data_IF_270400908105
#
_entry.id   IF_270400908105
#
_cell.length_a   1.000
_cell.length_b   1.000
_cell.length_c   1.000
_cell.angle_alpha   90.00
_cell.angle_beta   90.00
_cell.angle_gamma   90.00
#
_symmetry.space_group_name_H-M   'P 1'
#
loop_
_entity.id
_entity.type
_entity.pdbx_description
1 polymer ?
#
# COMPACT_ATOMS: atom_id res chain seq x y z
N UNK A 1 -16.07 33.09 -6.54
CA UNK A 1 -14.72 32.34 -6.70
C UNK A 1 -14.57 32.03 -5.63
N UNK A 2 -15.16 32.23 -4.28
CA UNK A 2 -15.12 31.92 -3.01
C UNK A 2 -15.39 30.25 -2.46
N UNK A 3 -16.60 30.17 -3.04
CA UNK A 3 -16.88 28.64 -2.96
C UNK A 3 -15.98 28.04 -3.65
N UNK A 4 -15.49 28.04 -4.73
CA UNK A 4 -14.30 27.65 -5.69
C UNK A 4 -13.32 27.26 -4.76
N UNK A 5 -12.84 28.09 -4.49
CA UNK A 5 -11.49 27.86 -3.36
C UNK A 5 -11.54 27.55 -2.57
N UNK A 6 -12.80 27.30 -1.08
CA UNK A 6 -13.21 26.34 -0.57
C UNK A 6 -13.18 25.35 -0.81
N UNK A 7 -13.90 24.54 -1.79
CA UNK A 7 -13.72 23.43 -2.37
C UNK A 7 -12.69 22.63 -2.99
N UNK A 8 -11.80 23.63 -3.54
CA UNK A 8 -10.32 23.51 -3.58
C UNK A 8 -9.80 22.71 -2.06
N UNK A 9 -9.91 23.59 -0.82
CA UNK A 9 -9.30 23.33 -0.21
C UNK A 9 -10.10 21.90 0.95
N UNK A 10 -11.34 21.86 1.00
CA UNK A 10 -11.53 20.82 1.36
C UNK A 10 -11.17 19.75 0.44
N UNK A 11 -11.48 19.33 -0.37
CA UNK A 11 -10.51 18.32 -1.22
C UNK A 11 -8.89 17.74 -0.69
N UNK A 12 -8.44 18.78 -0.49
CA UNK A 12 -7.13 18.82 -0.29
C UNK A 12 -6.79 18.21 1.27
N UNK A 13 -8.01 18.78 2.30
CA UNK A 13 -8.09 17.65 3.58
C UNK A 13 -8.35 16.99 3.10
N UNK A 14 -9.47 16.60 2.95
CA UNK A 14 -10.13 15.19 2.26
C UNK A 14 -8.92 14.19 2.10
N UNK A 15 -8.09 14.82 1.07
CA UNK A 15 -6.54 14.16 0.66
C UNK A 15 -5.57 13.62 1.89
N UNK A 16 -5.96 14.65 2.50
CA UNK A 16 -4.83 15.05 3.56
C UNK A 16 -5.32 13.38 4.79
N UNK A 17 -6.62 13.63 5.03
CA UNK A 17 -7.49 12.29 6.01
C UNK A 17 -7.18 11.07 5.15
N UNK A 18 -7.56 11.16 4.13
CA UNK A 18 -7.40 9.74 3.43
C UNK A 18 -5.83 9.09 3.76
N UNK A 19 -5.01 10.03 3.35
CA UNK A 19 -3.64 9.01 3.13
C UNK A 19 -3.29 8.87 4.46
N UNK A 20 -4.12 9.95 5.66
CA UNK A 20 -3.04 9.50 6.95
C UNK A 20 -4.03 8.29 6.84
N UNK A 21 -5.08 8.09 6.98
CA UNK A 21 -5.86 6.69 6.74
C UNK A 21 -5.20 5.68 6.36
N UNK A 22 -4.92 5.55 4.94
CA UNK A 22 -4.32 4.73 4.30
C UNK A 22 -3.20 4.34 5.29
N UNK A 23 -2.33 5.87 5.61
CA UNK A 23 -1.16 5.16 6.43
C UNK A 23 -1.01 4.64 7.57
N UNK A 24 -2.56 4.84 8.66
CA UNK A 24 -2.72 4.00 9.72
C UNK A 24 -3.16 2.23 9.09
N UNK A 25 -4.11 3.06 8.81
CA UNK A 25 -4.55 1.04 7.85
C UNK A 25 -3.94 0.20 7.36
N UNK A 26 -3.40 0.74 6.12
CA UNK A 26 -2.77 -0.30 5.48
C UNK A 26 -1.23 -0.52 6.27
N UNK A 27 -0.95 0.77 6.80
CA UNK A 27 0.43 0.83 7.51
C UNK A 27 0.62 -0.55 8.49
N UNK A 28 -0.10 -0.76 9.47
CA UNK A 28 0.06 -1.82 9.99
C UNK A 28 -0.36 -2.92 9.54
N UNK A 29 -0.86 -3.25 8.22
CA UNK A 29 -0.80 -4.59 8.07
C UNK A 29 0.31 -5.00 7.12
N UNK A 30 0.86 -3.92 6.10
CA UNK A 30 2.27 -3.84 5.96
C UNK A 30 3.69 -4.05 6.95
N UNK A 31 3.80 -3.33 7.82
CA UNK A 31 4.46 -3.26 9.08
C UNK A 31 4.50 -4.90 9.56
N UNK A 32 3.49 -5.78 9.83
CA UNK A 32 3.16 -7.04 10.22
C UNK A 32 3.64 -7.81 9.43
N UNK A 33 3.64 -7.83 8.18
CA UNK A 33 4.15 -8.49 6.97
C UNK A 33 5.36 -8.45 6.99
N UNK A 34 5.81 -6.85 6.69
CA UNK A 34 7.27 -6.59 6.50
C UNK A 34 8.54 -6.64 7.87
N UNK A 35 7.93 -7.16 9.01
CA UNK A 35 8.74 -7.78 10.06
C UNK A 35 8.60 -9.21 10.54
N UNK A 36 7.39 -9.65 9.89
CA UNK A 36 6.83 -11.50 10.21
C UNK A 36 8.00 -11.87 10.08
N UNK A 37 9.35 -12.43 9.84
CA UNK A 37 9.77 -13.06 9.65
C UNK A 37 10.92 -13.27 10.27
N UNK A 38 11.30 -11.62 11.06
CA UNK A 38 11.97 -11.02 12.05
C UNK A 38 11.23 -11.54 13.61
N UNK A 39 10.51 -11.42 13.74
CA UNK A 39 9.51 -11.68 14.89
C UNK A 39 8.81 -12.82 15.15
N UNK A 40 8.72 -13.40 14.28
CA UNK A 40 8.08 -14.83 14.28
C UNK A 40 9.37 -15.55 13.84
N UNK A 41 9.70 -16.35 14.54
CA UNK A 41 10.65 -17.79 14.64
C UNK A 41 10.24 -18.86 14.38
N UNK A 42 9.04 -19.68 14.82
CA UNK A 42 8.54 -20.66 14.78
C UNK A 42 7.18 -20.28 13.80
N UNK A 43 6.55 -21.24 13.07
CA UNK A 43 5.79 -21.43 11.97
C UNK A 43 3.81 -21.30 12.85
N UNK A 44 3.92 -21.30 14.04
CA UNK A 44 3.46 -20.82 15.47
C UNK A 44 2.95 -19.19 15.58
N UNK A 45 4.27 -19.30 15.92
CA UNK A 45 4.55 -17.49 16.18
C UNK A 45 4.03 -16.66 14.96
N UNK A 46 4.38 -16.74 13.67
CA UNK A 46 4.07 -16.37 12.24
C UNK A 46 2.38 -16.10 11.96
N UNK A 47 2.01 -17.76 12.29
CA UNK A 47 0.71 -17.52 12.18
C UNK A 47 -0.37 -16.63 13.41
N UNK A 48 0.12 -16.65 14.33
CA UNK A 48 -0.86 -15.71 15.67
C UNK A 48 -0.01 -14.34 15.30
N UNK A 49 1.00 -14.00 14.57
CA UNK A 49 1.21 -12.72 13.96
C UNK A 49 0.12 -12.27 12.84
N UNK A 50 0.29 -12.99 11.79
CA UNK A 50 -0.75 -12.86 10.86
C UNK A 50 -2.02 -13.16 11.46
N UNK A 51 -2.77 -13.75 12.19
CA UNK A 51 -4.14 -13.32 12.85
C UNK A 51 -4.35 -12.32 13.57
N UNK A 52 -3.29 -11.31 13.82
CA UNK A 52 -3.90 -10.23 14.51
C UNK A 52 -4.57 -9.35 13.31
N UNK A 53 -3.80 -9.88 12.05
CA UNK A 53 -4.29 -8.62 11.43
C UNK A 53 -5.25 -9.31 10.12
N UNK A 54 -5.91 -10.83 10.02
CA UNK A 54 -6.51 -11.58 9.42
C UNK A 54 -7.72 -10.84 9.24
N UNK A 55 -8.80 -10.79 10.42
CA UNK A 55 -10.00 -10.28 10.01
C UNK A 55 -10.33 -8.79 9.50
N UNK A 56 -9.42 -7.98 9.16
CA UNK A 56 -9.67 -6.48 8.99
C UNK A 56 -8.22 -6.28 8.01
N UNK A 57 -7.28 -6.88 7.28
CA UNK A 57 -6.45 -6.37 6.01
C UNK A 57 -7.31 -6.01 4.79
N UNK A 58 -8.50 -6.84 4.49
CA UNK A 58 -9.03 -7.09 3.09
C UNK A 58 -9.51 -5.65 3.44
N UNK A 59 -10.70 -5.04 4.73
CA UNK A 59 -11.13 -3.50 4.53
C UNK A 59 -9.98 -2.61 4.83
N UNK A 60 -8.66 -2.94 5.09
CA UNK A 60 -7.80 -1.60 5.28
C UNK A 60 -7.19 -1.88 3.91
N UNK A 61 -7.04 -2.50 3.42
CA UNK A 61 -6.85 -2.44 1.58
C UNK A 61 -7.26 -1.58 1.41
N UNK A 62 -9.21 -1.57 1.53
CA UNK A 62 -10.06 -0.10 0.19
C UNK A 62 -9.66 0.84 0.82
N UNK A 63 -9.09 1.81 1.90
CA UNK A 63 -8.36 2.78 1.81
C UNK A 63 -7.67 2.91 1.00
N UNK A 64 -6.63 2.36 0.22
CA UNK A 64 -5.65 2.54 -1.25
C UNK A 64 -6.35 2.55 -1.77
N UNK A 65 -7.67 1.96 -2.33
CA UNK A 65 -8.17 1.94 -3.49
C UNK A 65 -9.15 3.13 -2.99
N UNK A 66 -9.44 4.18 -2.24
CA UNK A 66 -10.15 4.87 -2.25
C UNK A 66 -9.43 6.72 -2.31
N UNK A 67 -8.31 6.16 -1.87
CA UNK A 67 -7.21 6.95 -2.09
C UNK A 67 -6.80 7.85 -3.47
N UNK A 68 -6.53 6.50 -3.95
CA UNK A 68 -6.35 6.19 -5.88
C UNK A 68 -7.71 7.05 -6.62
N UNK A 69 -8.89 6.42 -6.35
CA UNK A 69 -10.16 6.90 -6.41
C UNK A 69 -10.66 8.64 -5.94
N UNK A 70 -9.86 8.80 -5.42
CA UNK A 70 -10.26 10.40 -4.61
C UNK A 70 -9.39 11.35 -5.79
N UNK A 71 -7.85 10.54 -6.00
CA UNK A 71 -6.89 11.53 -6.32
C UNK A 71 -7.49 11.81 -8.13
N UNK A 72 -8.00 10.51 -8.20
CA UNK A 72 -8.66 10.71 -9.35
C UNK A 72 -9.38 11.50 -9.76
N UNK A 73 -11.06 11.71 -9.17
CA UNK A 73 -11.96 12.64 -9.25
C UNK A 73 -11.89 13.54 -9.01
N UNK A 74 -10.79 13.89 -8.11
CA UNK A 74 -10.73 15.51 -7.39
C UNK A 74 -9.16 16.11 -8.26
N UNK A 75 -8.09 15.49 -8.61
CA UNK A 75 -6.93 16.12 -8.79
C UNK A 75 -6.24 15.07 -10.50
N UNK A 76 -7.37 14.79 -11.41
CA UNK A 76 -7.10 14.34 -12.41
C UNK A 76 -5.65 14.51 -13.13
N UNK A 77 -5.25 15.13 -12.61
CA UNK A 77 -3.73 16.22 -13.93
C UNK A 77 -2.84 15.21 -12.40
N UNK A 78 -2.85 15.39 -11.19
CA UNK A 78 -2.15 14.34 -10.51
C UNK A 78 -2.10 13.27 -10.50
N UNK A 79 -3.64 12.52 -10.65
CA UNK A 79 -3.32 11.33 -11.05
C UNK A 79 -2.38 10.54 -12.01
N UNK A 80 -2.28 11.04 -13.11
CA UNK A 80 -2.37 11.29 -14.14
C UNK A 80 -0.54 11.10 -14.65
N UNK A 81 -0.21 11.84 -13.91
CA UNK A 81 1.09 12.45 -13.95
C UNK A 81 2.35 11.73 -13.10
N UNK A 82 1.39 11.61 -11.57
CA UNK A 82 1.81 10.62 -10.79
C UNK A 82 1.97 8.69 -11.36
N UNK A 83 0.96 8.41 -11.53
CA UNK A 83 0.94 7.07 -12.27
C UNK A 83 1.90 6.51 -13.31
N UNK A 84 1.84 7.87 -14.54
CA UNK A 84 3.02 7.59 -15.51
C UNK A 84 3.88 7.71 -15.14
N UNK A 85 4.39 8.64 -14.43
CA UNK A 85 5.89 9.40 -13.83
C UNK A 85 6.57 8.01 -13.32
N UNK A 86 5.66 7.77 -12.37
CA UNK A 86 5.99 6.04 -11.44
C UNK A 86 5.88 4.88 -12.24
N UNK A 87 5.66 5.01 -13.83
CA UNK A 87 4.86 3.93 -13.90
C UNK A 87 5.49 2.55 -13.44
N UNK A 88 6.79 1.92 -13.83
CA UNK A 88 7.67 0.99 -13.15
C UNK A 88 7.31 0.72 -11.49
N UNK A 89 7.62 1.53 -11.02
CA UNK A 89 7.12 1.71 -9.74
C UNK A 89 5.84 1.25 -8.75
N UNK A 90 4.98 1.92 -9.86
CA UNK A 90 3.60 1.71 -9.60
C UNK A 90 3.26 -0.02 -10.13
N UNK A 91 3.84 -0.20 -11.36
CA UNK A 91 3.57 -1.91 -11.74
C UNK A 91 4.19 -2.70 -10.34
N UNK A 92 5.23 -2.39 -9.93
CA UNK A 92 5.74 -3.17 -8.55
C UNK A 92 5.26 -3.32 -7.52
N UNK A 93 4.58 -2.08 -7.30
CA UNK A 93 3.49 -2.04 -6.14
C UNK A 93 2.44 -2.69 -6.18
N UNK A 94 1.72 -2.55 -7.87
CA UNK A 94 0.30 -3.51 -7.71
C UNK A 94 0.90 -5.15 -7.57
N UNK A 95 2.08 -5.50 -8.25
CA UNK A 95 1.95 -6.93 -8.39
C UNK A 95 2.04 -7.16 -6.69
N UNK A 96 2.98 -6.41 -5.30
CA UNK A 96 3.13 -6.91 -4.62
C UNK A 96 1.39 -6.89 -3.27
N UNK A 97 1.34 -5.95 -4.22
CA UNK A 97 -0.41 -6.00 -3.41
C UNK A 97 -1.43 -6.94 -3.69
N UNK A 98 -0.87 -7.93 -5.17
CA UNK A 98 -1.73 -8.83 -5.49
C UNK A 98 -1.23 -9.95 -4.85
N UNK A 99 0.33 -10.33 -4.78
CA UNK A 99 0.84 -11.51 -4.18
C UNK A 99 0.40 -11.40 -2.39
N UNK A 100 -0.20 -10.60 -1.80
CA UNK A 100 -0.78 -10.28 -0.24
C UNK A 100 -1.70 -11.14 -0.08
N UNK A 101 -2.98 -10.78 -1.24
CA UNK A 101 -4.04 -11.52 -0.32
C UNK A 101 -3.82 -13.15 -0.71
N UNK A 102 -3.39 -13.21 -1.95
CA UNK A 102 -2.84 -14.85 -2.33
C UNK A 102 -2.19 -15.36 -0.89
N UNK A 103 -1.06 -14.71 -0.40
CA UNK A 103 -0.38 -15.19 0.88
C UNK A 103 -1.06 -15.75 1.93
N UNK A 104 -1.95 -14.72 2.08
CA UNK A 104 -3.15 -14.88 3.38
C UNK A 104 -3.71 -15.98 3.17
N UNK A 105 -4.63 -16.21 2.20
CA UNK A 105 -5.43 -17.62 2.03
C UNK A 105 -4.80 -18.95 1.45
N UNK A 106 -3.20 -18.92 0.77
CA UNK A 106 -2.80 -19.93 0.14
C UNK A 106 -1.42 -20.43 0.97
N UNK A 107 -1.20 -19.85 2.35
CA UNK A 107 -0.45 -20.34 3.56
C UNK A 107 -0.72 -21.72 3.90
N UNK A 108 -1.92 -21.37 4.71
CA UNK A 108 -2.06 -22.33 5.30
C UNK A 108 -3.25 -23.79 4.67
N UNK A 109 -3.45 -23.51 3.72
CA UNK A 109 -3.91 -24.76 2.98
C UNK A 109 -3.26 -25.97 2.65
N UNK A 110 -1.77 -25.90 2.19
CA UNK A 110 -0.86 -27.04 2.18
C UNK A 110 -0.06 -27.29 3.40
N UNK A 111 0.01 -28.21 4.00
CA UNK A 111 0.65 -28.55 5.49
C UNK A 111 2.15 -28.90 5.11
N UNK A 112 2.64 -27.96 4.39
CA UNK A 112 4.22 -28.22 3.92
C UNK A 112 4.99 -27.79 4.15
N UNK A 113 5.99 -27.36 5.04
CA UNK A 113 7.25 -26.28 5.44
C UNK A 113 7.81 -25.58 4.43
N UNK A 114 8.22 -26.48 3.28
CA UNK A 114 8.52 -25.29 2.00
C UNK A 114 7.65 -24.60 1.66
N UNK A 115 6.28 -24.91 1.14
CA UNK A 115 5.29 -23.99 0.74
C UNK A 115 4.77 -22.74 1.92
N UNK A 116 4.58 -23.25 2.76
CA UNK A 116 4.44 -22.27 4.18
C UNK A 116 5.55 -21.23 3.75
N UNK A 117 6.82 -21.35 4.07
CA UNK A 117 8.01 -20.54 3.82
C UNK A 117 8.15 -19.97 2.65
N UNK A 118 7.56 -20.56 1.49
CA UNK A 118 7.56 -19.35 0.28
C UNK A 118 6.92 -18.65 0.49
N UNK A 119 5.16 -18.22 1.33
CA UNK A 119 4.57 -17.98 1.53
C UNK A 119 5.02 -16.56 2.67
N UNK A 120 5.45 -17.19 3.71
CA UNK A 120 5.98 -16.33 4.14
C UNK A 120 7.23 -15.01 4.14
N UNK A 121 7.87 -15.96 3.04
CA UNK A 121 8.59 -14.83 1.65
C UNK A 121 7.93 -13.77 1.07
N UNK A 122 6.52 -14.47 0.18
CA UNK A 122 5.71 -13.63 -0.02
C UNK A 122 5.08 -12.24 0.81
N UNK A 123 4.40 -12.65 1.61
CA UNK A 123 4.10 -11.76 2.65
C UNK A 123 5.55 -10.79 2.98
N UNK A 124 6.28 -11.25 3.67
CA UNK A 124 7.65 -10.06 3.81
C UNK A 124 7.68 -9.10 2.82
N UNK A 125 7.76 -9.73 1.74
CA UNK A 125 8.10 -9.05 0.66
C UNK A 125 6.88 -8.01 0.15
N UNK A 126 5.98 -8.57 0.08
CA UNK A 126 4.69 -7.35 -0.26
C UNK A 126 4.26 -6.97 1.42
N UNK A 127 4.81 -7.32 2.33
CA UNK A 127 4.84 -5.74 3.42
C UNK A 127 6.17 -4.72 3.25
N UNK A 128 6.90 -5.08 2.97
CA UNK A 128 8.29 -4.11 2.67
C UNK A 128 8.07 -3.68 1.65
N UNK A 129 7.96 -4.08 0.50
CA UNK A 129 7.99 -2.88 -0.91
C UNK A 129 6.85 -2.15 -0.45
N UNK A 130 5.86 -2.28 -0.64
CA UNK A 130 4.70 -0.81 -0.56
C UNK A 130 5.49 0.29 0.07
N UNK A 131 5.72 -0.05 1.82
CA UNK A 131 6.31 0.87 2.67
C UNK A 131 7.20 1.47 1.75
N UNK A 132 8.31 0.91 1.15
CA UNK A 132 9.77 1.50 0.78
C UNK A 132 9.28 2.36 -1.09
N UNK A 133 8.36 1.93 -1.41
CA UNK A 133 8.21 2.64 -2.68
C UNK A 133 7.07 3.89 -2.17
N UNK A 134 6.07 3.63 -1.20
CA UNK A 134 5.52 5.29 -1.17
C UNK A 134 6.30 5.72 -0.56
N UNK A 135 7.70 5.55 0.67
CA UNK A 135 8.37 6.37 1.69
C UNK A 135 9.51 7.23 -0.07
N UNK A 136 9.70 6.25 -0.81
CA UNK A 136 10.73 6.95 -1.88
C UNK A 136 10.03 7.82 -2.59
N UNK A 137 8.76 7.57 -3.13
CA UNK A 137 7.67 8.52 -3.92
C UNK A 137 7.70 9.73 -3.39
N UNK A 138 7.34 9.72 -2.20
CA UNK A 138 7.37 11.00 -0.91
C UNK A 138 8.63 11.81 -1.02
N UNK A 139 9.53 10.83 -0.68
CA UNK A 139 11.03 11.87 -0.62
C UNK A 139 11.00 12.32 -1.92
N UNK A 140 10.86 11.40 -3.55
CA UNK A 140 11.15 12.16 -4.54
C UNK A 140 10.17 13.70 -5.10
N UNK A 141 8.81 13.44 -3.81
CA UNK A 141 7.83 14.75 -4.65
C UNK A 141 8.51 15.80 -4.10
N UNK A 142 9.24 15.77 -2.76
CA UNK A 142 9.54 16.96 -2.30
C UNK A 142 11.32 17.52 -2.64
N UNK A 143 11.79 16.31 -3.40
CA UNK A 143 12.95 17.30 -4.46
C UNK A 143 12.55 17.37 -5.56
N UNK A 144 11.69 17.12 -6.33
CA UNK A 144 10.92 17.15 -7.61
C UNK A 144 10.88 16.07 -8.63
N UNK A 145 10.04 15.72 -9.44
CA UNK A 145 10.49 14.31 -10.48
C UNK A 145 10.55 15.15 -11.73
N UNK A 146 11.52 14.95 -12.63
CA UNK A 146 11.35 15.09 -13.54
C UNK A 146 10.28 14.82 -14.87
N UNK A 147 9.66 15.76 -14.78
CA UNK A 147 8.78 15.52 -15.87
C UNK A 147 8.50 16.66 -16.54
N UNK A 148 7.36 16.68 -17.82
CA UNK A 148 7.36 18.12 -18.25
C UNK A 148 6.04 17.82 -19.21
N UNK A 149 5.53 18.65 -19.23
CA UNK A 149 4.28 18.60 -20.50
C UNK A 149 4.60 19.05 -21.75
N UNK A 150 4.04 18.64 -22.66
CA UNK A 150 4.30 19.23 -24.38
C UNK A 150 3.53 20.18 -24.67
N UNK A 151 2.21 20.68 -24.23
CA UNK A 151 1.36 21.66 -24.62
C UNK A 151 1.63 22.75 -24.00
#
# INVERSE_FOLDING_TARGET
MEIYAILQVIWWLLLGVLLIGLAVMVGMDMGVGAILRYVGRTDLERRVALNIIGPHWDGNQVWFILGGGAIFAAFPLIYATAFSGFYVVMLLLLWTMIMRPLGFEYRSKIANPAWRNVWDWVLFVSGAVPMIVFGAAFGNLFHGVPFHFEW
#
